data_IF_132907335006
#
_entry.id   IF_132907335006
#
_cell.length_a   1.000
_cell.length_b   1.000
_cell.length_c   1.000
_cell.angle_alpha   90.00
_cell.angle_beta   90.00
_cell.angle_gamma   90.00
#
_symmetry.space_group_name_H-M   'P 1'
#
loop_
_entity.id
_entity.type
_entity.pdbx_description
1 polymer ?
#
# COMPACT_ATOMS: atom_id res chain seq x y z
N UNK A 1 -14.38 0.46 7.48
CA UNK A 1 -13.41 0.47 6.04
C UNK A 1 -12.80 -0.82 5.91
N UNK A 2 -13.14 -1.49 5.14
CA UNK A 2 -12.09 -2.95 4.91
C UNK A 2 -11.06 -2.49 3.46
N UNK A 3 -10.25 -3.36 3.51
CA UNK A 3 -9.35 -3.08 2.30
C UNK A 3 -9.51 -3.80 1.31
N UNK A 4 -10.87 -4.39 0.93
CA UNK A 4 -11.82 -4.33 0.33
C UNK A 4 -12.89 -3.51 -0.92
N UNK A 5 -12.84 -2.58 0.37
CA UNK A 5 -13.51 -0.86 0.16
C UNK A 5 -12.45 -0.43 -0.53
N UNK A 6 -11.23 -0.60 0.18
CA UNK A 6 -10.52 0.67 -0.56
C UNK A 6 -9.47 0.18 -1.67
N UNK A 7 -9.66 -0.68 -2.13
CA UNK A 7 -9.94 -1.59 -3.71
C UNK A 7 -10.69 -1.08 -4.33
N UNK A 8 -12.03 -1.49 -3.78
CA UNK A 8 -12.82 -0.92 -4.57
C UNK A 8 -12.79 0.15 -5.51
N UNK A 9 -12.14 1.52 -4.35
CA UNK A 9 -12.41 2.47 -4.75
C UNK A 9 -11.60 2.78 -5.97
N UNK A 10 -10.58 2.09 -5.76
CA UNK A 10 -8.96 2.59 -6.58
C UNK A 10 -9.80 1.93 -7.73
N UNK A 11 -10.17 0.94 -7.75
CA UNK A 11 -10.31 0.24 -9.13
C UNK A 11 -11.62 0.95 -10.20
N UNK A 12 -12.22 1.83 -9.37
CA UNK A 12 -13.62 2.06 -9.89
C UNK A 12 -12.86 3.68 -10.68
N UNK A 13 -11.78 4.18 -9.82
CA UNK A 13 -11.39 5.12 -10.36
C UNK A 13 -10.53 5.19 -11.87
N UNK A 14 -9.64 3.82 -12.02
CA UNK A 14 -8.65 3.15 -12.95
C UNK A 14 -9.23 2.25 -13.64
N UNK A 15 -10.30 2.44 -13.42
CA UNK A 15 -11.27 0.76 -14.78
C UNK A 15 -11.23 0.56 -15.49
N UNK A 16 -10.62 1.57 -16.21
CA UNK A 16 -10.62 1.31 -18.12
C UNK A 16 -9.29 0.51 -18.71
N UNK A 17 -9.49 0.29 -19.73
CA UNK A 17 -7.89 -0.53 -20.43
C UNK A 17 -7.82 0.63 -21.31
N UNK A 18 -6.46 0.45 -20.97
CA UNK A 18 -5.73 1.04 -21.93
C UNK A 18 -3.96 0.63 -22.12
N UNK A 19 -4.08 1.30 -23.84
CA UNK A 19 -2.84 0.86 -24.32
C UNK A 19 -2.32 2.08 -25.09
N UNK A 20 -1.67 2.81 -24.38
CA UNK A 20 -0.97 3.99 -25.01
C UNK A 20 0.76 3.55 -25.09
N UNK A 21 1.04 3.70 -26.46
CA UNK A 21 2.31 3.05 -26.80
C UNK A 21 3.30 3.89 -26.35
N UNK A 22 3.08 5.18 -25.63
CA UNK A 22 3.79 5.95 -24.36
C UNK A 22 4.09 4.99 -22.56
N UNK A 23 3.22 4.41 -22.73
CA UNK A 23 3.43 3.61 -21.54
C UNK A 23 4.26 2.42 -21.14
N UNK A 24 5.44 2.28 -20.79
CA UNK A 24 6.20 1.67 -20.63
C UNK A 24 5.46 0.23 -19.77
N UNK A 25 4.74 -0.09 -19.50
CA UNK A 25 4.54 -0.87 -18.70
C UNK A 25 3.44 -1.88 -19.58
N UNK A 26 3.55 -1.37 -20.76
CA UNK A 26 2.75 -1.89 -21.64
C UNK A 26 0.82 -1.51 -21.31
N UNK A 27 -0.28 -2.46 -22.21
CA UNK A 27 -1.57 -2.25 -21.92
C UNK A 27 -1.90 -2.79 -20.20
N UNK A 28 -2.59 -1.29 -20.28
CA UNK A 28 -3.38 -1.08 -18.66
C UNK A 28 -5.06 -1.74 -18.43
N UNK A 29 -5.01 -2.67 -17.06
CA UNK A 29 -6.51 -2.76 -16.99
C UNK A 29 -6.54 -2.83 -15.43
N UNK A 30 -7.75 -2.06 -15.17
CA UNK A 30 -8.11 -2.25 -13.39
C UNK A 30 -6.97 -0.90 -12.75
N UNK A 31 -6.23 -0.29 -13.88
CA UNK A 31 -5.27 0.43 -13.03
C UNK A 31 -3.84 -0.59 -12.89
N UNK A 32 -3.74 -1.88 -13.28
CA UNK A 32 -2.42 -2.99 -13.02
C UNK A 32 -2.17 -2.87 -14.87
N UNK A 33 -1.15 -2.92 -14.48
CA UNK A 33 -0.11 -3.04 -16.13
C UNK A 33 0.29 -4.01 -16.47
N UNK A 34 0.57 -4.05 -17.84
CA UNK A 34 0.93 -5.62 -18.16
C UNK A 34 1.74 -6.32 -17.75
N UNK A 35 3.24 -5.24 -17.61
CA UNK A 35 4.29 -5.71 -16.75
C UNK A 35 4.39 -6.47 -15.17
N UNK A 36 3.37 -5.52 -14.24
CA UNK A 36 2.78 -5.97 -13.25
C UNK A 36 2.11 -7.32 -13.21
N UNK A 37 1.34 -7.48 -14.01
CA UNK A 37 0.31 -8.79 -14.29
C UNK A 37 0.95 -9.73 -14.57
N UNK A 38 1.85 -9.77 -15.60
CA UNK A 38 2.66 -10.88 -16.04
C UNK A 38 3.59 -11.20 -14.43
N UNK A 39 4.47 -9.97 -13.55
CA UNK A 39 5.15 -10.22 -12.47
C UNK A 39 4.33 -11.14 -11.70
N UNK A 40 3.22 -11.05 -11.42
CA UNK A 40 2.00 -11.68 -10.62
C UNK A 40 1.37 -12.83 -11.10
N UNK A 41 1.87 -13.50 -12.18
CA UNK A 41 1.66 -15.05 -12.39
C UNK A 41 1.05 -14.92 -13.77
N UNK A 42 -0.05 -13.28 -14.11
CA UNK A 42 -1.23 -13.87 -15.06
C UNK A 42 -0.82 -13.85 -16.79
N UNK A 43 -1.22 -14.58 -17.78
CA UNK A 43 -0.77 -14.82 -18.52
C UNK A 43 -1.91 -14.79 -20.34
N UNK A 44 -2.75 -14.45 -19.77
CA UNK A 44 -4.02 -14.05 -20.77
C UNK A 44 -3.43 -12.90 -21.20
N UNK A 45 -4.92 -12.03 -21.80
CA UNK A 45 -4.85 -10.56 -22.77
C UNK A 45 -5.43 -9.93 -21.84
N UNK A 46 -4.42 -8.66 -21.52
CA UNK A 46 -5.14 -7.53 -20.59
C UNK A 46 -6.45 -7.21 -20.87
N UNK A 47 -7.14 -7.53 -21.90
CA UNK A 47 -8.15 -7.15 -22.13
C UNK A 47 -8.97 -7.78 -20.79
N UNK A 48 -8.88 -9.02 -21.22
CA UNK A 48 -9.25 -9.96 -20.33
C UNK A 48 -9.13 -10.24 -19.38
N UNK A 49 -8.47 -9.41 -18.51
CA UNK A 49 -7.90 -9.22 -16.91
C UNK A 49 -9.10 -9.51 -15.73
N UNK A 50 -9.47 -10.51 -15.29
CA UNK A 50 -10.49 -10.50 -14.30
C UNK A 50 -9.97 -9.12 -13.46
N UNK A 51 -11.63 -8.28 -12.93
CA UNK A 51 -11.42 -8.02 -11.69
C UNK A 51 -10.83 -8.66 -10.59
N UNK A 52 -11.21 -9.66 -10.70
CA UNK A 52 -10.90 -10.52 -9.12
C UNK A 52 -9.35 -10.38 -8.84
N UNK A 53 -8.85 -11.38 -10.21
CA UNK A 53 -6.97 -10.78 -9.85
C UNK A 53 -6.19 -9.75 -9.94
N UNK A 54 -7.14 -8.49 -10.66
CA UNK A 54 -6.74 -7.31 -10.15
C UNK A 54 -7.08 -6.83 -8.36
N UNK A 55 -7.71 -7.17 -8.22
CA UNK A 55 -7.91 -7.30 -6.76
C UNK A 55 -6.85 -8.14 -5.59
N UNK A 56 -6.85 -9.02 -6.21
CA UNK A 56 -5.77 -10.04 -5.82
C UNK A 56 -4.20 -8.91 -5.58
N UNK A 57 -3.81 -8.58 -6.94
CA UNK A 57 -2.69 -8.02 -7.40
C UNK A 57 -2.71 -6.92 -6.65
N UNK A 58 -3.53 -6.14 -6.36
CA UNK A 58 -3.15 -4.90 -4.88
C UNK A 58 -3.59 -5.23 -3.92
N UNK A 59 -4.17 -6.38 -3.46
CA UNK A 59 -3.94 -6.63 -2.21
C UNK A 59 -2.56 -7.33 -1.77
N UNK A 60 -2.14 -7.96 -2.29
CA UNK A 60 -0.64 -8.38 -2.95
C UNK A 60 0.89 -7.14 -2.16
N UNK A 61 0.66 -6.47 -3.16
CA UNK A 61 1.27 -5.69 -3.71
C UNK A 61 1.30 -4.25 -2.55
N UNK A 62 0.18 -3.89 -2.25
CA UNK A 62 -0.35 -2.85 -1.62
C UNK A 62 -0.81 -2.70 -0.36
N UNK A 63 -1.08 -4.17 0.22
CA UNK A 63 -1.63 -4.05 1.46
C UNK A 63 -0.46 -5.17 2.22
N UNK A 64 -0.68 -6.43 1.83
CA UNK A 64 0.08 -7.56 2.73
C UNK A 64 1.72 -7.57 2.14
N UNK A 65 2.49 -7.28 1.18
CA UNK A 65 3.99 -7.23 1.13
C UNK A 65 4.21 -5.83 2.17
N UNK A 66 4.18 -4.91 1.47
CA UNK A 66 4.17 -3.75 3.13
C UNK A 66 4.01 -3.93 3.85
N UNK A 67 3.23 -5.12 4.66
CA UNK A 67 2.78 -5.08 5.95
C UNK A 67 2.06 -3.96 6.56
N UNK A 68 0.86 -3.62 5.53
CA UNK A 68 -0.17 -2.49 5.89
C UNK A 68 -1.00 -3.08 6.91
N UNK A 69 -1.51 -4.43 6.68
CA UNK A 69 -2.33 -4.86 7.00
C UNK A 69 -1.66 -5.28 8.73
N UNK A 70 -0.81 -5.24 8.84
CA UNK A 70 -0.07 -5.29 10.18
C UNK A 70 -0.38 -3.85 10.72
N UNK A 71 -0.57 -2.78 10.21
CA UNK A 71 -0.78 -1.61 10.16
C UNK A 71 -2.18 -1.87 11.01
N UNK A 72 -3.17 -2.00 10.23
CA UNK A 72 -4.93 -2.17 10.13
C UNK A 72 -4.98 -2.99 11.54
N UNK A 73 -4.61 -3.49 11.56
CA UNK A 73 -4.98 -4.44 12.76
C UNK A 73 -4.51 -3.38 14.61
N UNK A 74 -3.90 -2.66 14.55
CA UNK A 74 -3.88 -1.55 16.14
C UNK A 74 -4.28 0.17 14.99
N UNK A 75 -4.29 0.35 14.29
CA UNK A 75 -5.12 1.69 13.44
C UNK A 75 -5.23 1.41 11.99
N UNK A 76 -6.67 1.44 11.88
CA UNK A 76 -6.85 1.12 10.35
C UNK A 76 -7.01 2.35 9.51
N UNK A 77 -7.49 3.61 9.63
CA UNK A 77 -7.47 4.86 9.59
C UNK A 77 -6.31 4.65 8.71
N UNK A 78 -4.75 4.76 9.42
CA UNK A 78 -3.56 5.11 9.25
C UNK A 78 -3.33 3.94 8.54
N UNK A 79 -3.64 2.99 8.35
CA UNK A 79 -3.50 1.68 7.06
C UNK A 79 -4.01 2.03 5.83
N UNK A 80 -5.27 2.96 5.94
CA UNK A 80 -6.20 3.30 4.63
C UNK A 80 -5.32 4.16 4.02
N UNK A 81 -5.00 4.90 4.71
CA UNK A 81 -3.88 6.46 4.42
C UNK A 81 -2.74 5.76 3.64
N UNK A 82 -2.03 4.96 4.32
CA UNK A 82 -0.81 3.73 4.01
C UNK A 82 -1.23 3.64 2.18
N UNK A 83 -2.32 2.93 2.52
CA UNK A 83 -2.83 2.22 0.92
C UNK A 83 -2.66 3.51 0.29
N UNK A 84 -3.64 4.18 0.12
CA UNK A 84 -3.87 5.70 -0.97
C UNK A 84 -2.78 5.81 -1.34
N UNK A 85 -1.72 6.41 -0.04
CA UNK A 85 0.04 7.06 -0.78
C UNK A 85 0.31 5.88 -0.94
N UNK A 86 0.51 4.34 -1.00
CA UNK A 86 1.26 4.00 -1.45
C UNK A 86 0.57 3.44 -2.75
N UNK A 87 -0.14 3.66 -3.10
CA UNK A 87 -0.90 3.31 -5.04
C UNK A 87 -0.63 4.57 -5.82
N UNK A 88 -0.16 5.83 -4.75
CA UNK A 88 0.17 6.90 -5.63
C UNK A 88 1.74 7.38 -5.96
N UNK A 89 2.41 6.71 -4.40
CA UNK A 89 3.93 7.25 -4.54
C UNK A 89 4.30 6.33 -4.30
N UNK A 90 4.33 4.84 -3.89
CA UNK A 90 4.67 3.80 -3.59
C UNK A 90 4.62 3.18 -2.23
N UNK A 91 4.46 2.04 -1.88
CA UNK A 91 4.59 1.81 -0.57
C UNK A 91 5.90 2.09 0.14
N UNK A 92 6.94 2.03 -0.14
CA UNK A 92 8.28 2.24 0.48
C UNK A 92 8.39 3.49 0.92
N UNK A 93 7.76 4.73 -0.23
CA UNK A 93 7.29 6.40 0.60
C UNK A 93 6.04 6.43 1.42
N UNK A 94 5.41 5.54 1.39
CA UNK A 94 4.33 5.72 2.41
C UNK A 94 4.99 5.09 3.61
N UNK A 95 5.34 4.09 3.43
CA UNK A 95 6.61 3.47 4.67
C UNK A 95 7.03 4.60 5.33
N UNK A 96 7.91 5.40 4.52
CA UNK A 96 9.00 6.49 5.04
C UNK A 96 8.15 7.13 5.70
N UNK A 97 6.63 8.31 5.07
CA UNK A 97 6.28 9.41 6.02
C UNK A 97 5.63 8.93 7.05
N UNK A 98 5.25 7.45 7.05
CA UNK A 98 5.20 6.81 8.78
C UNK A 98 6.18 6.77 9.33
N UNK A 99 7.16 6.12 9.33
CA UNK A 99 8.39 6.30 9.79
C UNK A 99 8.65 7.95 10.47
N UNK A 100 8.44 8.51 9.49
CA UNK A 100 9.03 10.19 9.85
C UNK A 100 7.90 10.18 10.64
N UNK A 101 6.61 10.13 10.29
CA UNK A 101 5.63 11.14 11.81
C UNK A 101 6.23 9.96 12.86
N UNK A 102 6.31 9.16 12.84
CA UNK A 102 6.41 8.31 14.37
C UNK A 102 7.56 9.13 14.92
N UNK A 103 8.49 9.19 14.12
CA UNK A 103 10.23 9.99 15.26
C UNK A 103 9.40 11.24 15.77
N UNK A 104 8.90 11.83 14.41
CA UNK A 104 8.62 13.62 14.77
C UNK A 104 7.25 13.31 16.08
N UNK A 105 6.57 12.83 16.10
CA UNK A 105 5.74 12.36 17.38
C UNK A 105 6.41 12.12 18.89
N UNK A 106 7.79 11.41 18.53
CA UNK A 106 8.11 10.80 19.89
C UNK A 106 9.02 11.62 20.57
N UNK A 107 8.76 12.11 21.72
CA UNK A 107 9.22 13.25 22.51
C UNK A 107 10.44 12.60 23.06
N UNK A 108 11.73 12.98 22.28
CA UNK A 108 12.92 13.09 22.39
C UNK A 108 13.29 11.48 23.13
N UNK A 109 12.41 10.30 22.23
CA UNK A 109 12.36 9.18 22.92
C UNK A 109 11.74 8.50 24.07
N UNK A 110 11.23 9.72 24.80
CA UNK A 110 10.80 9.58 26.17
C UNK A 110 9.44 8.12 25.52
N UNK A 111 8.94 8.22 24.83
CA UNK A 111 7.40 7.19 25.03
C UNK A 111 7.76 6.13 24.07
N UNK A 112 8.90 5.91 23.46
CA UNK A 112 9.46 4.73 22.47
C UNK A 112 10.40 5.39 21.71
N UNK A 113 11.29 4.23 21.40
CA UNK A 113 12.75 4.05 20.48
C UNK A 113 12.35 4.50 19.05
N UNK A 114 13.25 5.58 18.68
CA UNK A 114 13.18 5.76 17.34
C UNK A 114 12.96 4.92 16.73
N UNK A 115 11.80 4.78 15.18
CA UNK A 115 12.28 3.94 14.27
C UNK A 115 13.00 4.39 12.92
N UNK A 116 14.12 2.99 12.78
CA UNK A 116 14.42 3.48 11.32
C UNK A 116 13.96 3.90 10.21
N UNK A 117 15.01 4.14 9.48
CA UNK A 117 14.29 4.66 8.03
C UNK A 117 14.46 3.50 7.31
N UNK A 118 14.50 2.40 7.24
CA UNK A 118 14.04 1.24 6.05
C UNK A 118 12.67 1.32 5.64
N UNK A 119 12.40 1.50 4.69
CA UNK A 119 11.09 1.09 3.80
C UNK A 119 10.50 -0.03 4.36
N UNK A 120 10.61 -0.95 5.60
CA UNK A 120 9.72 -2.16 5.98
C UNK A 120 9.07 -1.72 7.01
N UNK A 121 7.63 -2.09 7.46
CA UNK A 121 6.76 -1.83 8.61
C UNK A 121 7.35 -3.23 9.46
N UNK A 122 8.48 -2.89 10.72
CA UNK A 122 8.84 -3.83 11.32
C UNK A 122 8.44 -3.73 12.63
N UNK A 123 8.59 -5.03 13.41
CA UNK A 123 7.82 -4.64 15.00
C UNK A 123 7.99 -3.49 15.54
N UNK A 124 9.49 -2.41 15.32
CA UNK A 124 9.62 -1.28 16.29
C UNK A 124 8.58 -0.30 15.67
N UNK A 125 8.23 -0.31 14.26
CA UNK A 125 7.53 0.57 13.89
C UNK A 125 6.09 0.05 14.43
N UNK A 126 5.68 -0.82 15.06
CA UNK A 126 4.38 -1.96 15.30
C UNK A 126 4.15 -0.92 16.59
N UNK A 127 5.23 -1.62 17.04
CA UNK A 127 5.66 -0.76 18.96
C UNK A 127 5.73 0.36 19.06
N UNK A 128 6.22 1.20 17.74
CA UNK A 128 5.80 2.82 18.38
C UNK A 128 4.34 3.39 18.04
N UNK A 129 3.67 2.93 17.22
CA UNK A 129 2.23 2.87 16.73
C UNK A 129 1.46 2.51 18.28
N UNK A 130 1.95 1.68 18.51
CA UNK A 130 1.26 1.17 19.68
C UNK A 130 1.09 1.94 20.96
N UNK A 131 2.31 2.31 21.16
CA UNK A 131 2.58 3.79 21.72
C UNK A 131 1.99 4.69 21.94
N UNK A 132 2.49 5.16 20.48
CA UNK A 132 1.52 6.90 19.84
C UNK A 132 0.05 6.30 20.71
N UNK A 133 -0.37 5.61 19.82
CA UNK A 133 -2.19 5.36 20.48
C UNK A 133 -2.48 5.59 22.38
N UNK A 134 -1.32 4.80 22.46
CA UNK A 134 -1.76 5.37 23.89
C UNK A 134 -1.47 6.40 24.37
N UNK A 135 -1.03 7.26 23.97
CA UNK A 135 -0.36 8.74 24.61
C UNK A 135 -1.63 9.52 23.69
N UNK A 136 -2.54 9.18 23.13
CA UNK A 136 -3.77 10.11 22.36
C UNK A 136 -5.02 9.78 23.56
#
# INVERSE_FOLDING_TARGET
MTIDTLIDAVIGREGGYSNHPADRGGPTRWGVTEAVARANGYRGDMQALPRDEAVAIYKRLYWQRPGFDRVAAHAPLIAAELFDTGINMGPATATGFLKRALNALNRNEADYDDVDATPVIDDATIAALRSQRRCS
#
